data_IF_977379790385
#
_entry.id   IF_977379790385
#
_cell.length_a   1.000
_cell.length_b   1.000
_cell.length_c   1.000
_cell.angle_alpha   90.00
_cell.angle_beta   90.00
_cell.angle_gamma   90.00
#
_symmetry.space_group_name_H-M   'P 1'
#
loop_
_entity.id
_entity.type
_entity.pdbx_description
1 polymer ?
#
# COMPACT_ATOMS: atom_id res chain seq x y z
N UNK A 1 9.88 -3.15 -16.79
CA UNK A 1 8.44 -2.91 -17.26
C UNK A 1 7.95 -1.35 -17.16
N UNK A 2 7.31 -1.03 -17.58
CA UNK A 2 6.36 0.18 -17.51
C UNK A 2 5.46 0.15 -15.93
N UNK A 3 5.62 0.87 -15.16
CA UNK A 3 4.82 0.97 -14.21
C UNK A 3 3.23 1.11 -14.65
N UNK A 4 2.21 0.27 -14.80
CA UNK A 4 0.70 0.21 -14.92
C UNK A 4 0.21 1.56 -14.39
N UNK A 5 -0.43 1.99 -15.31
CA UNK A 5 -0.94 3.48 -14.95
C UNK A 5 -1.99 3.38 -14.06
N UNK A 6 -1.95 4.19 -12.91
CA UNK A 6 -3.19 4.33 -11.66
C UNK A 6 -4.37 4.84 -12.20
N UNK A 7 -5.51 3.46 -12.12
CA UNK A 7 -6.75 3.48 -13.12
C UNK A 7 -7.78 4.22 -11.97
N UNK A 8 -9.11 4.62 -12.80
CA UNK A 8 -9.95 4.87 -12.26
C UNK A 8 -10.96 3.52 -11.54
N UNK A 9 -10.97 3.67 -9.76
CA UNK A 9 -10.75 2.84 -8.99
C UNK A 9 -10.52 1.86 -8.31
N UNK A 10 -8.78 1.84 -8.26
CA UNK A 10 -8.09 0.99 -7.89
C UNK A 10 -7.64 2.06 -6.66
N UNK A 11 -8.05 3.37 -6.59
CA UNK A 11 -8.14 3.90 -4.63
C UNK A 11 -9.24 2.36 -4.03
N UNK A 12 -10.54 2.64 -4.66
CA UNK A 12 -11.74 1.93 -3.66
C UNK A 12 -11.34 0.42 -3.95
N UNK A 13 -10.55 -0.05 -4.92
CA UNK A 13 -9.96 -1.35 -4.53
C UNK A 13 -9.18 -1.86 -3.39
N UNK A 14 -8.48 -1.24 -3.35
CA UNK A 14 -7.39 -0.93 -2.55
C UNK A 14 -7.71 -0.68 -0.80
N UNK A 15 -8.54 0.24 -0.56
CA UNK A 15 -9.00 0.48 0.33
C UNK A 15 -9.89 -0.53 0.68
N UNK A 16 -10.86 -1.35 -0.11
CA UNK A 16 -11.58 -2.41 0.19
C UNK A 16 -10.84 -3.74 0.56
N UNK A 17 -9.56 -3.45 0.20
CA UNK A 17 -8.83 -5.49 0.23
C UNK A 17 -7.99 -4.78 1.52
N UNK A 18 -7.78 -3.42 1.99
CA UNK A 18 -7.06 -3.21 3.41
C UNK A 18 -8.14 -3.48 4.45
N UNK A 19 -9.54 -2.76 4.13
CA UNK A 19 -10.40 -3.16 5.17
C UNK A 19 -11.09 -4.66 5.45
N UNK A 20 -10.70 -5.35 4.62
CA UNK A 20 -11.02 -6.98 4.68
C UNK A 20 -9.65 -7.62 5.24
N UNK A 21 -8.83 -6.92 5.01
CA UNK A 21 -7.46 -8.14 5.65
C UNK A 21 -7.71 -7.52 7.15
N UNK A 22 -7.72 -6.05 8.08
CA UNK A 22 -8.06 -5.73 8.89
C UNK A 22 -8.60 -6.58 9.58
N UNK A 23 -10.27 -7.12 8.75
CA UNK A 23 -10.91 -8.16 9.60
C UNK A 23 -10.46 -9.42 9.83
N UNK A 24 -9.28 -10.01 9.15
CA UNK A 24 -9.10 -11.00 9.15
C UNK A 24 -7.39 -11.43 10.06
N UNK A 25 -6.88 -10.33 10.26
CA UNK A 25 -5.70 -10.20 10.60
C UNK A 25 -5.84 -8.93 11.76
N UNK A 26 -5.21 -9.48 13.03
CA UNK A 26 -5.06 -8.14 14.11
C UNK A 26 -3.39 -7.67 13.88
N UNK A 27 -3.86 -6.69 13.28
CA UNK A 27 -2.83 -5.35 13.39
C UNK A 27 -2.42 -4.15 14.12
N UNK A 28 -2.99 -4.59 15.91
CA UNK A 28 -2.60 -3.70 16.92
C UNK A 28 -1.23 -3.47 16.75
N UNK A 29 -0.26 -5.05 16.78
CA UNK A 29 0.81 -4.85 16.92
C UNK A 29 1.97 -3.49 15.98
N UNK A 30 1.65 -3.45 14.89
CA UNK A 30 1.48 -2.76 13.84
C UNK A 30 1.51 -1.22 13.43
N UNK A 31 0.82 -0.78 14.52
CA UNK A 31 -0.07 0.97 14.68
C UNK A 31 1.72 1.88 14.31
N UNK A 32 0.85 2.82 13.78
CA UNK A 32 2.09 3.46 12.75
C UNK A 32 2.99 2.67 11.99
N UNK A 33 3.39 1.85 11.57
CA UNK A 33 3.99 1.29 10.38
C UNK A 33 2.84 1.41 9.14
N UNK A 34 4.12 2.13 7.78
CA UNK A 34 3.43 1.89 6.69
C UNK A 34 2.92 0.46 6.03
N UNK A 35 2.00 0.52 5.50
CA UNK A 35 1.35 -0.34 4.64
C UNK A 35 0.56 -0.19 3.36
N UNK A 36 1.84 -1.23 2.30
CA UNK A 36 1.20 -1.27 0.93
C UNK A 36 0.13 -1.79 0.35
N UNK A 37 -0.84 -1.19 -0.37
CA UNK A 37 -1.72 -2.49 -0.76
C UNK A 37 -1.78 -2.38 -2.26
N UNK A 38 -1.86 -3.47 -2.80
CA UNK A 38 -2.04 -4.24 -4.30
C UNK A 38 -3.02 -3.44 -4.88
N UNK A 39 -3.59 -2.59 -5.76
CA UNK A 39 -5.07 -2.33 -6.03
C UNK A 39 -5.70 -3.75 -6.77
N UNK A 40 -4.61 -4.49 -7.46
CA UNK A 40 -4.65 -5.83 -8.73
C UNK A 40 -4.73 -6.99 -7.54
N UNK A 41 -3.77 -7.48 -7.07
CA UNK A 41 -3.96 -8.87 -6.26
C UNK A 41 -4.55 -8.80 -4.37
N UNK A 42 -4.78 -7.63 -4.17
CA UNK A 42 -4.97 -7.48 -2.83
C UNK A 42 -3.88 -7.66 -1.83
N UNK A 43 -2.59 -8.03 -2.26
CA UNK A 43 -1.58 -8.23 -1.30
C UNK A 43 -1.26 -6.92 -1.03
N UNK A 44 -0.66 -6.97 0.91
CA UNK A 44 -0.22 -6.44 0.94
C UNK A 44 1.11 -6.30 2.16
N UNK A 45 1.75 -5.49 2.20
CA UNK A 45 3.47 -5.22 2.18
C UNK A 45 3.47 -3.75 3.57
N UNK A 46 4.56 -4.88 4.85
CA UNK A 46 4.31 -3.30 5.67
C UNK A 46 5.85 -3.22 5.99
N UNK A 47 6.17 -1.94 6.33
CA UNK A 47 7.40 -1.21 6.57
C UNK A 47 7.39 0.02 7.63
N UNK A 48 8.49 0.55 7.90
CA UNK A 48 8.47 1.66 8.32
C UNK A 48 8.43 3.00 7.78
N UNK A 49 8.68 2.24 6.56
CA UNK A 49 8.55 3.57 5.86
C UNK A 49 7.96 3.33 4.07
N UNK A 50 7.21 4.07 3.67
CA UNK A 50 6.75 3.64 2.54
C UNK A 50 7.65 3.73 1.17
N UNK A 51 9.09 3.43 1.16
CA UNK A 51 10.31 2.81 0.93
C UNK A 51 9.80 1.87 1.05
N UNK A 52 10.38 1.16 1.92
CA UNK A 52 10.68 -0.26 2.28
C UNK A 52 9.11 -0.88 1.98
N UNK A 53 7.83 -0.62 1.94
CA UNK A 53 6.54 -1.14 1.87
C UNK A 53 7.08 -1.36 0.16
N UNK A 54 7.53 -0.29 -0.93
CA UNK A 54 8.02 -0.35 -2.11
C UNK A 54 9.09 -1.41 -2.72
N UNK A 55 10.02 -1.53 -1.60
CA UNK A 55 11.14 -2.46 -2.09
C UNK A 55 10.58 -3.74 -1.87
N UNK A 56 10.09 -4.05 -0.91
CA UNK A 56 9.39 -5.22 -0.25
C UNK A 56 8.92 -5.86 -1.50
N UNK A 57 7.37 -5.19 -1.69
CA UNK A 57 6.93 -5.71 -3.07
C UNK A 57 7.59 -5.52 -3.87
N UNK A 58 8.43 -5.08 -4.65
CA UNK A 58 9.51 -5.35 -5.77
C UNK A 58 10.25 -6.36 -5.74
N UNK A 59 11.01 -6.70 -4.54
CA UNK A 59 11.36 -7.97 -4.25
C UNK A 59 10.68 -9.28 -4.29
N UNK A 60 9.17 -9.20 -4.60
CA UNK A 60 8.37 -10.24 -4.56
C UNK A 60 7.71 -10.36 -6.23
N UNK A 61 8.70 -9.21 -7.08
CA UNK A 61 8.40 -9.21 -8.47
C UNK A 61 7.01 -8.62 -8.90
N UNK A 62 6.32 -7.52 -7.76
CA UNK A 62 5.61 -6.59 -7.80
C UNK A 62 5.89 -5.45 -8.24
N UNK A 63 5.65 -4.78 -9.51
CA UNK A 63 6.10 -3.63 -10.53
C UNK A 63 4.85 -2.62 -10.22
N UNK A 64 3.21 -2.76 -9.77
CA UNK A 64 2.00 -2.48 -9.83
C UNK A 64 2.31 -0.68 -8.68
N UNK A 65 1.83 0.48 -9.34
CA UNK A 65 1.81 1.21 -7.90
C UNK A 65 1.11 0.91 -6.70
N UNK A 66 1.33 1.05 -5.51
CA UNK A 66 0.52 0.60 -4.04
C UNK A 66 -0.54 1.87 -3.90
N UNK A 67 -1.24 1.54 -2.93
CA UNK A 67 -2.00 2.44 -2.31
C UNK A 67 -1.53 2.33 -0.82
N UNK A 68 -0.54 3.13 -0.66
CA UNK A 68 0.14 3.32 0.78
C UNK A 68 -0.57 3.95 1.90
N UNK A 69 -0.81 3.77 3.20
CA UNK A 69 -1.54 4.50 4.38
C UNK A 69 -0.37 3.81 5.62
N UNK A 70 -1.12 4.51 6.80
CA UNK A 70 -0.10 3.80 8.21
C UNK A 70 -1.18 3.04 8.51
N UNK A 71 -0.95 2.05 9.21
CA UNK A 71 -1.67 1.15 10.31
C UNK A 71 -2.50 1.83 11.77
N UNK A 72 -3.23 2.08 11.47
CA UNK A 72 -4.32 3.02 13.00
C UNK A 72 -4.59 4.49 12.30
N UNK A 73 -4.47 4.94 10.93
CA UNK A 73 -4.72 5.93 10.57
C UNK A 73 -5.37 6.27 9.50
N UNK A 74 -6.63 6.85 9.02
CA UNK A 74 -7.39 7.17 8.16
C UNK A 74 -6.92 8.15 7.36
N UNK A 75 -5.84 8.57 7.13
CA UNK A 75 -5.39 9.15 6.01
C UNK A 75 -4.29 8.90 5.35
N UNK A 76 -4.18 8.92 3.61
CA UNK A 76 -3.48 8.52 3.22
C UNK A 76 -2.37 9.98 2.85
N UNK A 77 -1.17 9.20 3.13
CA UNK A 77 0.16 10.39 3.00
C UNK A 77 0.33 10.20 1.48
N UNK A 78 -0.37 10.90 0.66
CA UNK A 78 0.28 11.29 -0.71
C UNK A 78 1.65 11.78 -0.68
N UNK A 79 2.64 10.96 -0.83
CA UNK A 79 4.12 11.67 -0.74
C UNK A 79 3.69 12.40 -2.44
N UNK A 80 3.88 13.81 -2.68
CA UNK A 80 4.05 14.47 -3.47
C UNK A 80 5.53 13.96 -4.13
N UNK A 81 5.41 14.20 -5.43
CA UNK A 81 6.83 13.47 -6.05
C UNK A 81 7.62 15.01 -6.25
N UNK A 82 8.82 15.41 -5.35
CA UNK A 82 9.66 16.01 -5.70
C UNK A 82 10.24 15.39 -7.33
N UNK A 83 9.99 15.86 -8.13
CA UNK A 83 10.37 16.32 -9.69
C UNK A 83 11.78 17.14 -9.17
N UNK A 84 12.42 16.78 -9.25
CA UNK A 84 13.85 17.67 -9.58
C UNK A 84 14.36 16.71 -11.06
#
# INVERSE_FOLDING_TARGET
MPTSPWKEGDTARAIKFWADYQKLHDVSDRHGQAVGIDPVSGRVWFGESAIEVVEGARADGIDTPLYVVRVGYDYYQRKGGSRR
#
